data_IF_979518566442
#
_entry.id   IF_979518566442
#
_cell.length_a   1.000
_cell.length_b   1.000
_cell.length_c   1.000
_cell.angle_alpha   90.00
_cell.angle_beta   90.00
_cell.angle_gamma   90.00
#
_symmetry.space_group_name_H-M   'P 1'
#
loop_
_entity.id
_entity.type
_entity.pdbx_description
1 polymer ?
#
# COMPACT_ATOMS: atom_id res chain seq x y z
N UNK A 1 30.96 21.89 -22.20
CA UNK A 1 31.72 23.33 -20.87
C UNK A 1 30.58 23.81 -20.29
N UNK A 2 30.95 24.28 -19.46
CA UNK A 2 30.05 25.29 -18.39
C UNK A 2 31.01 26.39 -17.74
N UNK A 3 30.67 27.77 -17.54
CA UNK A 3 31.49 28.62 -17.01
C UNK A 3 29.87 29.73 -16.43
N UNK A 4 30.58 30.59 -15.69
CA UNK A 4 29.45 31.59 -14.83
C UNK A 4 29.09 32.79 -15.94
N UNK A 5 29.49 32.94 -16.36
CA UNK A 5 29.37 33.97 -17.58
C UNK A 5 29.42 33.62 -19.07
N UNK A 6 29.16 34.24 -19.70
CA UNK A 6 28.94 33.85 -21.45
C UNK A 6 30.99 34.09 -21.85
N UNK A 7 31.57 35.20 -21.68
CA UNK A 7 32.86 35.68 -21.94
C UNK A 7 33.79 34.47 -21.26
N UNK A 8 33.55 33.69 -20.27
CA UNK A 8 34.63 32.39 -20.20
C UNK A 8 34.29 31.35 -20.90
N UNK A 9 32.51 31.17 -21.16
CA UNK A 9 32.02 30.15 -21.41
C UNK A 9 32.61 30.00 -23.44
N UNK A 10 32.88 31.51 -23.68
CA UNK A 10 33.26 31.41 -25.13
C UNK A 10 34.80 30.88 -25.21
N UNK A 11 35.69 31.11 -24.40
CA UNK A 11 37.10 31.01 -24.12
C UNK A 11 37.07 29.26 -24.01
N UNK A 12 36.45 28.50 -23.39
CA UNK A 12 36.53 27.21 -23.15
C UNK A 12 36.68 26.53 -24.48
N UNK A 13 35.46 27.05 -25.13
CA UNK A 13 36.05 26.10 -26.30
C UNK A 13 37.22 25.80 -27.21
N UNK A 14 37.64 27.31 -27.33
CA UNK A 14 39.15 27.79 -28.29
C UNK A 14 40.26 26.86 -27.17
N UNK A 15 40.09 26.71 -25.42
CA UNK A 15 40.92 26.02 -24.76
C UNK A 15 41.08 24.62 -25.49
N UNK A 16 39.76 23.46 -25.52
CA UNK A 16 39.67 22.41 -25.73
C UNK A 16 40.09 22.09 -27.42
N UNK A 17 40.04 23.57 -28.02
CA UNK A 17 40.57 22.78 -29.49
C UNK A 17 42.05 22.94 -29.32
N UNK A 18 42.47 23.85 -29.05
CA UNK A 18 44.12 23.93 -28.63
C UNK A 18 44.48 22.58 -28.51
N UNK A 19 44.04 22.30 -27.37
CA UNK A 19 44.56 20.87 -26.95
C UNK A 19 44.24 19.47 -27.64
N UNK A 20 42.93 19.68 -28.55
CA UNK A 20 42.95 18.84 -29.48
C UNK A 20 43.85 18.35 -30.63
N UNK A 21 44.07 19.62 -31.09
CA UNK A 21 44.97 19.87 -32.32
C UNK A 21 46.21 19.22 -31.60
N UNK A 22 46.86 20.00 -30.41
CA UNK A 22 48.15 19.49 -29.54
C UNK A 22 48.10 17.46 -29.33
N UNK A 23 46.96 16.88 -29.92
CA UNK A 23 46.75 15.98 -29.59
C UNK A 23 46.55 15.25 -30.87
N UNK A 24 46.13 15.81 -32.16
CA UNK A 24 45.97 15.24 -33.05
C UNK A 24 44.79 14.60 -33.03
N UNK A 25 43.31 15.32 -32.34
CA UNK A 25 42.01 14.70 -32.48
C UNK A 25 41.42 15.64 -33.54
N UNK A 26 40.41 15.75 -34.07
CA UNK A 26 39.78 16.59 -34.72
C UNK A 26 38.54 16.59 -34.05
N UNK A 27 38.06 18.35 -33.86
CA UNK A 27 37.61 18.82 -32.80
C UNK A 27 36.08 19.31 -33.89
N UNK A 28 34.80 18.60 -33.39
CA UNK A 28 33.96 18.84 -34.11
C UNK A 28 33.05 20.10 -33.53
N UNK A 29 33.34 21.37 -33.76
CA UNK A 29 32.96 22.38 -33.52
C UNK A 29 31.56 22.32 -34.12
N UNK A 30 31.72 22.15 -35.05
CA UNK A 30 30.27 22.23 -36.02
C UNK A 30 28.71 21.22 -35.46
N UNK A 31 29.35 20.12 -34.46
CA UNK A 31 28.68 19.51 -33.45
C UNK A 31 28.31 20.13 -32.39
N UNK A 32 28.66 20.62 -32.01
CA UNK A 32 28.20 21.67 -30.09
C UNK A 32 27.31 23.06 -30.84
N UNK A 33 26.58 22.94 -29.72
CA UNK A 33 25.43 23.69 -29.13
C UNK A 33 25.91 24.83 -27.85
N UNK A 34 25.37 25.91 -27.50
CA UNK A 34 25.26 26.53 -26.57
C UNK A 34 23.59 26.97 -26.21
N UNK A 35 24.01 27.08 -24.63
CA UNK A 35 22.84 27.25 -23.85
C UNK A 35 22.95 28.48 -22.30
N UNK A 36 22.61 29.68 -23.17
CA UNK A 36 23.07 30.12 -21.68
C UNK A 36 21.30 30.84 -21.19
N UNK A 37 21.70 30.95 -19.39
CA UNK A 37 20.92 30.87 -18.80
C UNK A 37 20.71 32.01 -17.94
N UNK A 38 19.99 33.29 -17.87
CA UNK A 38 20.04 34.33 -17.03
C UNK A 38 18.56 34.53 -15.81
N UNK A 39 18.94 34.93 -14.37
CA UNK A 39 17.99 34.53 -13.76
C UNK A 39 16.86 33.34 -13.98
N UNK A 40 17.34 32.06 -13.96
CA UNK A 40 16.52 30.96 -14.31
C UNK A 40 15.73 31.04 -15.69
N UNK A 41 16.18 31.89 -16.92
CA UNK A 41 15.03 31.88 -17.99
C UNK A 41 16.75 31.41 -19.02
N UNK A 42 15.70 30.73 -20.07
CA UNK A 42 16.90 30.73 -21.13
C UNK A 42 16.93 32.03 -22.01
N UNK A 43 18.30 32.27 -22.21
CA UNK A 43 18.26 33.41 -22.76
C UNK A 43 19.19 33.36 -24.39
N UNK A 44 17.74 33.84 -25.26
CA UNK A 44 18.37 33.27 -26.90
C UNK A 44 19.27 34.46 -27.25
N UNK A 45 20.44 34.91 -26.72
CA UNK A 45 21.17 35.54 -27.24
C UNK A 45 21.94 35.50 -28.15
N UNK A 46 23.01 36.08 -28.71
CA UNK A 46 23.61 36.00 -30.20
C UNK A 46 24.22 34.34 -30.24
N UNK A 47 24.52 33.92 -30.87
CA UNK A 47 25.39 32.68 -31.01
C UNK A 47 26.26 32.94 -30.82
N UNK A 48 27.55 32.20 -29.77
CA UNK A 48 29.09 32.65 -29.81
C UNK A 48 29.62 32.09 -31.25
N UNK A 49 30.41 33.29 -31.13
CA UNK A 49 31.69 33.20 -32.53
C UNK A 49 33.01 32.61 -31.80
N UNK A 50 33.64 31.84 -32.44
CA UNK A 50 34.71 31.24 -32.29
C UNK A 50 35.99 31.58 -33.37
N UNK A 51 36.09 33.05 -33.12
CA UNK A 51 37.20 33.30 -34.08
C UNK A 51 36.66 33.34 -35.71
N UNK A 52 37.69 32.88 -36.46
CA UNK A 52 37.34 32.32 -37.84
C UNK A 52 36.94 31.14 -37.80
N UNK A 53 36.93 30.26 -36.80
CA UNK A 53 36.73 29.14 -37.36
C UNK A 53 35.18 28.51 -37.10
N UNK A 54 34.19 28.97 -37.12
CA UNK A 54 32.82 28.81 -36.68
C UNK A 54 32.00 29.37 -35.32
N UNK A 55 30.56 29.16 -35.75
CA UNK A 55 29.74 29.61 -35.34
C UNK A 55 29.29 28.87 -34.37
N UNK A 56 28.83 28.69 -33.10
CA UNK A 56 28.36 27.66 -32.12
C UNK A 56 26.65 28.58 -31.78
N UNK A 57 25.31 26.90 -32.30
CA UNK A 57 24.34 27.81 -32.07
C UNK A 57 23.82 27.53 -30.88
N UNK A 58 23.12 28.73 -30.77
CA UNK A 58 21.69 28.60 -29.12
C UNK A 58 20.92 27.39 -29.42
N UNK A 59 20.84 26.42 -28.40
CA UNK A 59 19.85 25.56 -28.10
C UNK A 59 18.79 26.47 -28.21
N UNK A 60 17.28 26.22 -29.02
CA UNK A 60 16.25 26.77 -28.45
C UNK A 60 15.42 26.39 -27.78
N UNK A 61 15.79 25.13 -27.15
CA UNK A 61 15.03 24.18 -26.24
C UNK A 61 16.34 23.59 -24.77
N UNK A 62 15.67 23.82 -23.61
CA UNK A 62 16.71 23.22 -22.81
C UNK A 62 17.64 21.83 -23.04
N UNK A 63 18.60 21.84 -23.13
CA UNK A 63 19.37 20.14 -23.34
C UNK A 63 18.64 18.92 -22.19
N UNK A 64 18.16 18.15 -23.42
CA UNK A 64 17.77 16.86 -22.84
C UNK A 64 18.60 15.59 -22.27
N UNK A 65 18.88 14.98 -21.41
CA UNK A 65 19.74 13.61 -21.72
C UNK A 65 18.89 12.74 -21.05
N UNK A 66 18.61 11.60 -21.97
CA UNK A 66 18.02 10.55 -21.68
C UNK A 66 16.38 11.32 -20.96
N UNK A 67 15.88 12.22 -21.78
CA UNK A 67 14.40 12.64 -21.96
C UNK A 67 14.33 13.81 -20.45
N UNK A 68 15.25 14.03 -19.39
CA UNK A 68 15.58 14.49 -18.50
C UNK A 68 16.16 15.78 -18.39
N UNK A 69 15.29 17.16 -18.54
CA UNK A 69 15.84 18.58 -18.70
C UNK A 69 17.21 18.82 -17.84
N UNK A 70 17.89 19.29 -18.18
CA UNK A 70 19.37 19.10 -17.69
C UNK A 70 19.69 20.88 -17.49
N UNK A 71 18.07 21.44 -17.19
CA UNK A 71 17.86 22.98 -16.61
C UNK A 71 18.66 23.19 -15.51
N UNK A 72 19.97 23.22 -14.95
CA UNK A 72 19.77 23.58 -13.46
C UNK A 72 19.13 24.52 -12.45
N UNK A 73 18.00 23.20 -12.15
CA UNK A 73 17.27 23.61 -10.69
C UNK A 73 15.78 24.57 -12.06
N UNK A 74 15.82 24.92 -13.09
CA UNK A 74 14.84 25.42 -13.33
C UNK A 74 13.39 25.54 -13.43
N UNK A 75 13.07 24.04 -13.30
CA UNK A 75 12.10 23.51 -13.45
C UNK A 75 11.29 23.77 -11.77
N UNK A 76 11.45 23.90 -11.08
CA UNK A 76 11.47 23.76 -9.56
C UNK A 76 9.52 23.65 -9.22
N UNK A 77 9.19 24.18 -10.25
CA UNK A 77 7.48 23.96 -10.81
C UNK A 77 6.27 22.62 -11.19
N UNK A 78 7.44 21.64 -12.22
CA UNK A 78 6.95 20.57 -11.99
C UNK A 78 7.09 19.58 -10.71
N UNK A 79 6.03 19.65 -9.97
CA UNK A 79 6.23 18.92 -9.27
C UNK A 79 5.94 17.42 -9.65
N UNK A 80 5.40 17.62 -10.72
CA UNK A 80 4.76 15.92 -10.77
C UNK A 80 4.77 15.91 -12.76
N UNK A 81 5.73 14.46 -13.11
CA UNK A 81 6.32 14.37 -14.30
C UNK A 81 5.24 13.78 -15.54
N UNK A 82 4.39 14.81 -16.18
CA UNK A 82 3.41 14.68 -17.47
C UNK A 82 3.44 13.33 -17.75
N UNK A 83 4.84 12.47 -18.10
CA UNK A 83 4.72 11.17 -18.53
C UNK A 83 4.31 10.06 -17.77
N UNK A 84 4.95 10.30 -16.19
CA UNK A 84 4.00 9.58 -15.13
C UNK A 84 2.56 9.25 -15.10
N UNK A 85 2.12 10.78 -14.71
CA UNK A 85 0.72 10.86 -14.44
C UNK A 85 -0.05 10.33 -16.07
N UNK A 86 0.21 10.26 -16.98
CA UNK A 86 -0.34 9.73 -18.20
C UNK A 86 -0.13 8.14 -17.97
N UNK A 87 0.72 7.00 -17.43
CA UNK A 87 1.17 5.97 -17.41
C UNK A 87 -0.38 5.68 -16.07
N UNK A 88 -0.11 6.60 -15.32
CA UNK A 88 -0.97 5.99 -14.17
C UNK A 88 -2.54 6.32 -14.40
N UNK A 89 -2.79 7.37 -15.41
CA UNK A 89 -4.41 7.33 -16.18
C UNK A 89 -4.65 6.12 -17.34
N UNK A 90 -3.40 5.79 -18.05
CA UNK A 90 -3.29 4.72 -18.74
C UNK A 90 -4.14 3.52 -17.72
N UNK A 91 -3.50 2.90 -16.86
CA UNK A 91 -3.28 1.90 -15.73
C UNK A 91 -4.76 2.29 -15.35
N UNK A 92 -5.61 2.63 -14.97
CA UNK A 92 -6.60 3.01 -14.08
C UNK A 92 -7.67 2.42 -15.34
N UNK A 93 -7.68 3.59 -16.59
CA UNK A 93 -8.32 2.96 -17.80
C UNK A 93 -8.60 1.25 -18.35
N UNK A 94 -7.36 1.05 -17.87
CA UNK A 94 -6.72 -0.61 -18.07
C UNK A 94 -7.87 -1.47 -17.07
N UNK A 95 -7.71 -1.06 -15.80
CA UNK A 95 -8.11 -1.82 -14.57
C UNK A 95 -9.58 -1.67 -14.87
N UNK A 96 -10.21 -0.82 -14.94
CA UNK A 96 -11.50 -0.28 -14.33
C UNK A 96 -12.12 -0.82 -15.99
N UNK A 97 -11.75 -1.26 -17.27
CA UNK A 97 -11.84 -1.62 -18.48
C UNK A 97 -12.08 -3.32 -18.06
N UNK A 98 -11.04 -3.75 -17.36
CA UNK A 98 -11.14 -5.35 -17.48
C UNK A 98 -11.88 -5.67 -15.87
N UNK A 99 -12.79 -4.71 -15.40
CA UNK A 99 -13.18 -4.93 -14.23
C UNK A 99 -12.59 -5.48 -12.61
N UNK A 100 -10.95 -4.76 -12.88
CA UNK A 100 -10.18 -4.78 -11.62
C UNK A 100 -10.14 -3.37 -10.90
N UNK A 101 -10.69 -2.46 -11.37
CA UNK A 101 -11.12 -1.49 -10.59
C UNK A 101 -12.05 -0.98 -11.05
N UNK A 102 -13.10 -0.57 -9.94
CA UNK A 102 -14.50 0.40 -9.67
C UNK A 102 -14.10 1.25 -9.58
N UNK A 103 -15.56 2.22 -11.16
CA UNK A 103 -15.48 3.47 -11.42
C UNK A 103 -15.62 4.78 -10.61
N UNK A 104 -16.13 3.92 -9.47
CA UNK A 104 -16.20 5.22 -8.08
C UNK A 104 -15.42 4.68 -7.27
N UNK A 105 -14.54 3.73 -7.02
CA UNK A 105 -13.79 3.23 -6.04
C UNK A 105 -12.61 4.39 -5.92
N UNK A 106 -11.97 4.64 -4.80
CA UNK A 106 -10.43 5.16 -4.23
C UNK A 106 -9.67 5.23 -5.71
N UNK A 107 -8.71 6.16 -6.14
CA UNK A 107 -8.01 5.88 -6.83
C UNK A 107 -6.27 6.02 -6.06
N UNK A 108 -6.57 6.45 -5.15
CA UNK A 108 -5.27 6.29 -3.92
C UNK A 108 -4.99 4.62 -3.50
N UNK A 109 -6.25 4.24 -3.03
CA UNK A 109 -5.63 3.09 -2.98
C UNK A 109 -5.11 1.95 -3.71
N UNK A 110 -5.51 2.12 -4.94
CA UNK A 110 -4.64 1.44 -5.79
C UNK A 110 -3.37 1.47 -6.01
N UNK A 111 -2.45 2.40 -5.54
CA UNK A 111 -1.37 2.93 -5.03
C UNK A 111 -0.29 2.35 -3.94
N UNK A 112 -1.09 2.11 -3.04
CA UNK A 112 -1.12 1.67 -1.41
C UNK A 112 -0.66 0.16 -1.63
N UNK A 113 0.42 -0.33 -0.89
CA UNK A 113 0.89 -1.93 -1.44
C UNK A 113 -0.02 -2.99 -1.08
N UNK A 114 -0.38 -3.73 -1.23
CA UNK A 114 -0.90 -5.03 -1.28
C UNK A 114 -1.04 -5.78 0.36
N UNK A 115 0.03 -6.10 1.00
CA UNK A 115 -0.20 -6.10 2.37
C UNK A 115 -0.53 -5.11 3.22
N UNK A 116 -1.09 -3.60 2.74
CA UNK A 116 -1.58 -2.21 3.05
C UNK A 116 -2.84 -2.64 2.46
N UNK A 117 -3.39 -3.38 2.19
CA UNK A 117 -4.82 -3.60 1.59
C UNK A 117 -5.04 -2.39 0.24
N UNK A 118 -3.67 -2.81 -0.22
CA UNK A 118 -3.64 -1.88 -1.63
C UNK A 118 -3.83 -2.79 -2.54
N UNK A 119 -2.96 -1.96 -3.90
CA UNK A 119 -2.94 -2.71 -5.34
C UNK A 119 -1.94 -2.84 -5.54
N UNK A 120 -0.91 -2.27 -4.86
CA UNK A 120 0.50 -1.83 -5.33
C UNK A 120 1.24 -1.44 -6.67
N UNK A 121 0.09 -0.99 -7.17
CA UNK A 121 0.71 -0.37 -8.20
C UNK A 121 1.36 1.02 -8.80
N UNK A 122 1.87 1.22 -7.47
CA UNK A 122 2.68 3.05 -7.32
C UNK A 122 3.76 2.99 -8.31
N UNK A 123 3.66 3.46 -9.71
CA UNK A 123 5.07 3.88 -10.65
C UNK A 123 5.25 5.25 -9.99
N UNK A 124 4.96 6.00 -9.65
CA UNK A 124 4.99 7.32 -9.23
C UNK A 124 6.15 7.16 -7.91
N UNK A 125 5.94 6.34 -6.65
CA UNK A 125 6.64 5.64 -6.04
C UNK A 125 7.77 5.35 -6.16
N UNK A 126 7.90 4.32 -7.37
CA UNK A 126 8.87 3.71 -7.89
C UNK A 126 9.93 4.75 -8.36
N UNK A 127 9.52 5.63 -9.53
CA UNK A 127 9.95 6.68 -9.80
C UNK A 127 11.11 7.39 -9.22
N UNK A 128 10.27 8.03 -8.35
CA UNK A 128 11.07 9.05 -7.12
C UNK A 128 12.19 8.00 -6.44
N UNK A 129 11.81 6.90 -5.85
CA UNK A 129 12.54 5.93 -5.79
C UNK A 129 13.79 5.44 -6.46
N UNK A 130 14.05 5.50 -7.22
CA UNK A 130 15.00 5.17 -8.46
C UNK A 130 15.75 6.39 -8.92
N UNK A 131 15.08 8.18 -8.96
CA UNK A 131 16.00 8.95 -8.68
C UNK A 131 16.69 9.32 -7.53
N UNK A 132 16.12 9.12 -6.38
CA UNK A 132 17.07 9.39 -5.13
C UNK A 132 18.14 8.13 -4.98
N UNK A 133 17.88 6.77 -5.68
CA UNK A 133 19.12 6.08 -5.87
C UNK A 133 20.47 6.24 -7.22
N UNK A 134 20.03 7.10 -8.16
CA UNK A 134 21.11 7.73 -8.72
C UNK A 134 21.70 8.97 -8.75
N UNK A 135 21.06 9.71 -7.84
CA UNK A 135 22.11 10.96 -7.04
C UNK A 135 22.61 10.38 -6.41
N UNK A 136 22.95 9.63 -5.64
CA UNK A 136 23.86 9.06 -5.11
C UNK A 136 25.71 8.97 -6.07
N UNK A 137 24.92 8.14 -7.32
CA UNK A 137 25.73 7.58 -8.22
C UNK A 137 26.73 9.09 -8.85
N UNK A 138 25.43 10.27 -9.09
CA UNK A 138 26.05 11.35 -9.75
C UNK A 138 26.73 12.39 -9.09
N UNK A 139 26.67 12.07 -7.49
CA UNK A 139 27.38 12.57 -6.59
C UNK A 139 28.96 12.11 -6.48
N UNK A 140 28.57 10.67 -6.66
CA UNK A 140 29.91 10.13 -6.64
C UNK A 140 30.57 10.31 -7.93
N UNK A 141 29.83 9.96 -9.01
CA UNK A 141 30.84 10.51 -9.97
C UNK A 141 30.93 12.13 -10.53
N UNK A 142 30.13 12.91 -9.42
CA UNK A 142 30.97 14.00 -9.87
C UNK A 142 32.04 14.49 -8.45
N UNK A 143 32.31 13.55 -7.32
CA UNK A 143 33.26 13.60 -6.41
C UNK A 143 34.54 13.00 -7.11
N UNK A 144 34.09 11.45 -7.79
CA UNK A 144 35.32 11.57 -8.77
C UNK A 144 35.79 11.75 -9.72
N UNK A 145 34.97 12.55 -10.15
CA UNK A 145 35.20 13.72 -11.41
C UNK A 145 36.01 15.36 -10.84
N UNK A 146 35.74 15.27 -10.00
CA UNK A 146 36.68 16.23 -8.99
C UNK A 146 37.98 15.17 -8.68
N UNK A 147 37.80 14.45 -7.80
CA UNK A 147 38.98 13.55 -7.34
C UNK A 147 40.28 13.59 -8.44
N UNK A 148 39.96 12.96 -9.71
CA UNK A 148 40.25 12.53 -11.19
C UNK A 148 40.60 13.55 -12.49
N UNK A 149 39.94 14.82 -11.72
CA UNK A 149 40.20 16.32 -12.96
C UNK A 149 41.63 16.55 -13.06
N UNK A 150 42.28 16.48 -14.37
CA UNK A 150 43.49 16.89 -14.39
C UNK A 150 43.69 18.01 -13.94
N UNK A 151 42.85 18.69 -13.37
CA UNK A 151 43.10 19.90 -12.40
C UNK A 151 43.77 19.58 -10.80
N UNK A 152 42.73 18.48 -10.38
CA UNK A 152 42.92 17.67 -9.38
C UNK A 152 43.94 16.59 -9.09
N UNK A 153 44.28 16.14 -10.55
CA UNK A 153 45.67 15.30 -10.30
C UNK A 153 46.74 16.03 -10.59
N UNK A 154 46.56 16.96 -10.82
CA UNK A 154 47.83 18.38 -11.32
C UNK A 154 48.00 19.20 -9.96
N UNK A 155 47.22 19.47 -9.19
CA UNK A 155 47.25 19.60 -7.68
C UNK A 155 47.94 18.53 -6.92
N UNK A 156 47.04 17.49 -6.95
CA UNK A 156 47.80 16.19 -6.30
C UNK A 156 48.76 15.89 -6.55
N UNK A 157 49.46 16.09 -7.92
CA UNK A 157 50.87 15.91 -8.13
C UNK A 157 51.93 16.71 -7.58
N UNK A 158 51.77 18.28 -7.60
CA UNK A 158 52.06 19.62 -7.10
C UNK A 158 52.06 19.35 -5.43
N UNK A 159 51.15 18.68 -4.80
CA UNK A 159 50.82 18.43 -3.31
C UNK A 159 51.58 17.41 -2.88
N UNK A 160 51.75 16.20 -3.53
CA UNK A 160 52.92 14.94 -3.21
C UNK A 160 54.21 15.61 -3.36
N UNK A 161 54.71 16.66 -4.06
CA UNK A 161 56.13 17.58 -4.02
C UNK A 161 55.76 18.87 -3.22
N UNK A 162 54.69 18.96 -2.65
CA UNK A 162 54.79 20.37 -1.67
C UNK A 162 53.71 20.02 -0.70
N UNK A 163 53.59 19.59 0.53
CA UNK A 163 52.98 19.49 1.56
C UNK A 163 51.97 20.45 1.80
N UNK A 164 50.44 20.26 2.44
CA UNK A 164 49.95 19.18 3.66
C UNK A 164 48.93 18.77 3.80
N UNK A 165 48.61 17.96 4.81
CA UNK A 165 47.94 17.02 5.32
C UNK A 165 45.98 17.18 4.61
N UNK A 166 45.33 15.83 5.05
CA UNK A 166 44.20 15.50 4.46
C UNK A 166 43.47 15.05 6.07
N UNK A 167 42.31 15.69 6.53
CA UNK A 167 41.71 15.12 7.67
C UNK A 167 40.40 14.12 6.83
N UNK A 168 40.14 13.21 7.51
CA UNK A 168 39.03 12.22 6.82
C UNK A 168 37.73 12.49 7.35
N UNK A 169 36.85 11.67 7.03
CA UNK A 169 35.42 11.94 7.19
C UNK A 169 35.06 10.59 8.21
N UNK A 170 33.57 11.60 8.92
CA UNK A 170 32.55 10.40 9.65
C UNK A 170 31.59 10.05 8.69
N UNK A 171 31.12 9.39 9.34
CA UNK A 171 30.51 7.65 8.15
C UNK A 171 28.78 7.70 7.60
N UNK A 172 28.35 7.62 6.29
CA UNK A 172 27.10 7.76 5.92
C UNK A 172 26.30 6.56 6.47
N UNK A 173 24.74 6.80 6.77
CA UNK A 173 24.09 5.61 6.89
C UNK A 173 23.68 5.23 4.87
N UNK A 174 23.15 4.27 5.80
CA UNK A 174 23.34 2.61 3.99
C UNK A 174 22.03 3.55 3.13
N UNK A 175 22.16 3.60 1.93
CA UNK A 175 21.23 4.13 0.83
C UNK A 175 19.64 3.31 0.57
N UNK A 176 20.02 1.74 1.08
CA UNK A 176 18.65 1.23 1.61
C UNK A 176 17.79 1.71 2.37
N UNK A 177 18.56 2.68 3.69
CA UNK A 177 17.92 2.68 4.53
C UNK A 177 17.15 4.33 4.26
N UNK A 178 17.61 4.96 3.64
CA UNK A 178 16.90 6.12 3.21
C UNK A 178 15.80 5.77 1.85
N UNK A 179 16.53 5.31 0.85
CA UNK A 179 15.05 4.58 -0.36
C UNK A 179 14.10 4.09 0.73
N UNK A 180 14.29 3.12 1.67
CA UNK A 180 13.11 2.54 2.31
C UNK A 180 12.24 3.54 2.96
N UNK A 181 12.74 4.36 3.83
CA UNK A 181 12.21 6.06 4.24
C UNK A 181 11.30 6.34 3.52
N UNK A 182 12.02 6.81 2.43
CA UNK A 182 11.28 7.78 1.49
C UNK A 182 9.92 6.51 1.25
N UNK A 183 10.01 5.60 0.55
CA UNK A 183 9.23 4.74 -0.08
C UNK A 183 7.78 4.63 1.51
N UNK A 184 8.62 4.44 2.51
CA UNK A 184 7.16 4.33 3.70
C UNK A 184 6.68 6.25 3.44
N UNK A 185 7.14 6.96 3.60
CA UNK A 185 6.73 8.22 3.57
C UNK A 185 5.44 8.64 2.68
N UNK A 186 6.01 7.85 1.25
CA UNK A 186 4.85 8.64 -0.03
C UNK A 186 3.53 7.21 0.28
N UNK A 187 4.08 5.93 0.81
CA UNK A 187 2.49 5.53 1.12
C UNK A 187 2.14 5.94 2.31
N UNK A 188 2.71 6.43 3.18
CA UNK A 188 1.95 7.10 4.28
C UNK A 188 1.15 8.34 3.76
N UNK A 189 1.69 9.12 3.02
CA UNK A 189 0.43 10.14 2.38
C UNK A 189 -0.51 9.83 1.41
N UNK A 190 -0.48 8.70 0.52
CA UNK A 190 -1.55 7.98 0.26
C UNK A 190 -2.68 7.65 1.33
N UNK A 191 -1.87 6.96 2.80
CA UNK A 191 -2.58 6.44 3.56
C UNK A 191 -3.87 7.80 4.54
N UNK A 192 -3.03 8.79 4.47
CA UNK A 192 -3.81 9.99 4.87
C UNK A 192 -4.60 10.34 3.79
N UNK A 193 -4.30 10.55 2.77
CA UNK A 193 -5.33 11.19 1.82
C UNK A 193 -6.68 10.50 1.57
N UNK A 194 -6.34 8.66 1.92
CA UNK A 194 -7.48 7.57 2.23
C UNK A 194 -8.50 8.47 3.17
N UNK A 195 -7.63 8.56 4.51
CA UNK A 195 -7.96 8.47 5.74
C UNK A 195 -8.56 9.43 5.95
N UNK A 196 -8.43 10.92 5.12
CA UNK A 196 -9.27 12.13 5.30
C UNK A 196 -10.38 12.33 4.38
N UNK A 197 -10.60 10.91 3.39
CA UNK A 197 -12.10 11.13 2.73
C UNK A 197 -13.06 10.23 3.30
N UNK A 198 -13.84 11.15 3.74
CA UNK A 198 -15.24 10.78 4.84
C UNK A 198 -16.21 9.22 4.39
N UNK A 199 -16.26 9.47 2.97
CA UNK A 199 -16.63 7.91 2.45
C UNK A 199 -15.89 7.20 2.27
N UNK A 200 -14.60 7.04 1.48
CA UNK A 200 -14.00 5.88 1.00
C UNK A 200 -12.60 6.09 1.93
N UNK A 201 -12.48 6.43 3.10
CA UNK A 201 -11.69 6.36 3.93
C UNK A 201 -12.38 5.28 5.57
N UNK A 202 -14.13 5.01 5.53
CA UNK A 202 -14.32 4.22 6.50
C UNK A 202 -13.82 2.88 7.12
N UNK A 203 -14.05 2.59 6.08
CA UNK A 203 -13.20 1.09 6.29
C UNK A 203 -11.80 1.24 6.63
N UNK A 204 -11.07 1.93 6.19
CA UNK A 204 -9.48 2.27 6.34
C UNK A 204 -9.80 3.01 8.23
N UNK A 205 -10.30 3.89 8.47
CA UNK A 205 -10.74 4.51 9.61
C UNK A 205 -10.63 3.48 10.73
N UNK A 206 -11.70 2.46 10.44
CA UNK A 206 -11.95 1.72 11.08
C UNK A 206 -10.67 0.45 11.78
N UNK A 207 -10.05 0.41 10.90
CA UNK A 207 -8.65 -0.23 11.00
C UNK A 207 -7.64 -0.17 11.83
N UNK A 208 -7.66 1.27 12.30
CA UNK A 208 -6.86 1.96 13.10
C UNK A 208 -7.59 1.96 14.65
N UNK A 209 -8.58 0.98 14.61
CA UNK A 209 -8.70 0.98 15.92
C UNK A 209 -8.38 -0.08 16.98
N UNK A 210 -7.76 0.06 18.27
CA UNK A 210 -6.93 -0.49 18.66
C UNK A 210 -7.46 -2.00 19.12
N UNK A 211 -8.77 -2.34 19.17
CA UNK A 211 -8.81 -3.73 19.19
C UNK A 211 -9.25 -4.74 17.64
N UNK A 212 -8.67 -3.80 16.66
CA UNK A 212 -8.51 -4.37 15.16
C UNK A 212 -7.31 -4.83 15.11
N UNK A 213 -7.03 -6.63 14.61
CA UNK A 213 -5.98 -6.41 14.10
C UNK A 213 -5.63 -6.13 12.20
N UNK A 214 -5.19 -5.54 12.50
CA UNK A 214 -4.73 -4.80 10.62
C UNK A 214 -4.09 -5.89 9.81
N UNK A 215 -3.05 -6.63 10.55
CA UNK A 215 -1.88 -7.30 9.77
C UNK A 215 -3.16 -8.51 9.10
N UNK A 216 -4.12 -9.35 10.25
CA UNK A 216 -4.89 -10.27 9.75
C UNK A 216 -5.62 -9.71 8.82
N UNK A 217 -6.39 -8.55 8.57
CA UNK A 217 -7.49 -7.88 8.13
C UNK A 217 -7.02 -7.42 6.83
N UNK A 218 -6.36 -6.94 6.37
CA UNK A 218 -5.05 -7.09 5.11
C UNK A 218 -4.67 -8.38 4.61
N UNK A 219 -4.81 -9.39 4.97
CA UNK A 219 -3.87 -10.66 4.88
C UNK A 219 -5.02 -11.19 3.80
N UNK A 220 -6.23 -11.17 3.62
CA UNK A 220 -6.85 -11.59 2.50
C UNK A 220 -6.31 -10.93 1.11
N UNK A 221 -6.27 -10.09 0.72
CA UNK A 221 -5.61 -9.57 -0.26
C UNK A 221 -4.11 -10.10 -1.24
N UNK A 222 -3.24 -10.29 -0.31
CA UNK A 222 -1.72 -11.17 -0.72
C UNK A 222 -2.36 -12.35 -0.38
N UNK A 223 -3.19 -13.17 0.17
CA UNK A 223 -3.03 -14.51 0.51
C UNK A 223 -4.09 -15.40 0.26
N UNK A 224 -5.38 -14.74 -0.65
CA UNK A 224 -6.78 -15.31 -0.87
C UNK A 224 -6.87 -16.15 -2.28
N UNK A 225 -5.99 -15.49 -2.64
CA UNK A 225 -5.93 -16.31 -4.25
C UNK A 225 -7.15 -15.84 -4.79
N UNK A 226 -8.21 -14.88 -4.93
CA UNK A 226 -9.23 -14.07 -5.49
C UNK A 226 -8.57 -13.45 -6.50
N UNK A 227 -10.10 -13.51 -7.62
CA UNK A 227 -9.48 -13.50 -8.98
C UNK A 227 -10.03 -11.73 -8.94
N UNK A 228 -9.16 -10.73 -9.40
CA UNK A 228 -9.07 -9.60 -9.26
C UNK A 228 -10.41 -8.73 -9.70
N UNK A 229 -11.32 -9.26 -10.26
CA UNK A 229 -12.70 -8.60 -10.15
C UNK A 229 -13.59 -9.32 -8.81
N UNK A 230 -13.25 -10.02 -8.44
CA UNK A 230 -13.82 -10.46 -7.01
C UNK A 230 -13.12 -9.55 -6.06
N UNK A 231 -12.05 -9.39 -5.75
CA UNK A 231 -11.05 -8.47 -5.04
C UNK A 231 -11.24 -6.95 -5.29
N UNK A 232 -12.29 -6.68 -6.14
CA UNK A 232 -12.70 -4.89 -7.08
C UNK A 232 -13.55 -4.83 -6.11
N UNK A 233 -14.89 -6.00 -6.55
CA UNK A 233 -16.08 -5.97 -5.78
C UNK A 233 -16.10 -5.46 -4.11
N UNK A 234 -15.12 -6.54 -3.57
CA UNK A 234 -14.86 -6.04 -2.28
C UNK A 234 -14.39 -4.98 -1.82
N UNK A 235 -13.75 -4.50 -2.51
CA UNK A 235 -12.86 -3.07 -2.08
C UNK A 235 -14.02 -2.27 -2.65
N UNK A 236 -14.71 -2.19 -3.44
CA UNK A 236 -15.91 -1.30 -3.92
C UNK A 236 -17.04 -1.01 -2.65
N UNK A 237 -16.80 -2.05 -1.79
CA UNK A 237 -17.63 -2.48 -1.22
C UNK A 237 -17.27 -1.49 0.34
N UNK A 238 -16.24 -2.07 0.75
CA UNK A 238 -15.37 -1.31 1.54
C UNK A 238 -15.20 0.24 1.62
N UNK A 239 -15.10 1.03 0.07
CA UNK A 239 -14.79 2.44 -0.27
C UNK A 239 -16.16 2.60 -0.09
N UNK A 240 -17.37 2.11 0.11
CA UNK A 240 -19.05 2.56 0.01
C UNK A 240 -19.33 3.10 -1.61
N UNK A 241 -18.41 2.41 -2.76
CA UNK A 241 -18.87 3.04 -3.80
C UNK A 241 -19.90 1.71 -4.79
N UNK A 242 -20.51 0.56 -3.99
CA UNK A 242 -21.15 0.11 -4.75
C UNK A 242 -22.55 0.92 -5.22
N UNK A 243 -23.34 0.47 -6.07
CA UNK A 243 -24.82 1.35 -6.64
C UNK A 243 -25.59 1.08 -5.57
N UNK A 244 -26.04 1.62 -4.52
CA UNK A 244 -26.97 1.60 -3.61
C UNK A 244 -27.70 3.18 -3.71
N UNK A 245 -28.71 2.52 -3.37
CA UNK A 245 -29.88 4.03 -3.46
C UNK A 245 -29.01 5.19 -2.89
N UNK A 246 -28.39 4.96 -1.27
CA UNK A 246 -28.12 6.25 -0.78
C UNK A 246 -26.62 6.81 -1.58
N UNK A 247 -26.48 5.66 -2.15
CA UNK A 247 -24.88 6.49 -3.07
C UNK A 247 -25.54 7.17 -4.00
N UNK A 248 -26.66 6.31 -5.26
CA UNK A 248 -27.30 7.48 -5.97
C UNK A 248 -27.66 8.74 -5.69
N UNK A 249 -28.56 8.79 -4.28
CA UNK A 249 -29.07 9.92 -3.81
C UNK A 249 -27.82 10.76 -3.38
N UNK A 250 -27.42 10.31 -2.61
CA UNK A 250 -26.51 11.40 -2.16
C UNK A 250 -24.66 11.87 -2.50
N UNK A 251 -24.67 10.80 -3.48
CA UNK A 251 -23.59 10.92 -4.01
C UNK A 251 -23.30 11.87 -5.29
N UNK A 252 -24.14 10.60 -6.22
CA UNK A 252 -24.20 10.89 -7.41
C UNK A 252 -24.93 11.79 -7.57
N UNK A 253 -26.07 12.31 -6.81
CA UNK A 253 -27.15 13.45 -6.94
C UNK A 253 -28.25 13.44 -7.30
N UNK A 254 -28.57 12.05 -7.67
CA UNK A 254 -29.57 11.33 -8.76
C UNK A 254 -31.00 11.35 -7.57
N UNK A 255 -31.99 11.76 -8.35
CA UNK A 255 -33.66 11.95 -7.70
C UNK A 255 -34.02 10.90 -7.82
N UNK A 256 -33.57 9.71 -6.66
CA UNK A 256 -33.76 8.89 -6.51
C UNK A 256 -34.35 8.69 -4.97
N UNK A 257 -35.06 7.81 -4.54
CA UNK A 257 -35.51 7.71 -2.77
C UNK A 257 -33.99 7.11 -2.31
N UNK A 258 -34.16 7.63 -1.28
CA UNK A 258 -32.78 6.85 -0.24
C UNK A 258 -33.11 5.30 -0.15
N UNK A 259 -34.27 5.20 0.27
CA UNK A 259 -34.77 3.85 0.98
C UNK A 259 -34.07 2.72 0.01
N UNK A 260 -34.30 1.27 1.11
CA UNK A 260 -33.81 0.10 0.87
C UNK A 260 -34.61 -0.42 -0.42
N UNK A 261 -33.92 -1.23 -1.34
CA UNK A 261 -34.97 -1.63 -2.42
C UNK A 261 -35.51 -2.95 -1.44
N UNK A 262 -35.47 -3.58 -0.93
CA UNK A 262 -35.74 -4.67 0.27
C UNK A 262 -36.72 -4.56 1.15
N UNK A 263 -36.44 -3.96 2.35
CA UNK A 263 -37.08 -3.77 3.17
C UNK A 263 -38.23 -2.05 2.99
N UNK A 264 -37.33 -1.22 2.07
CA UNK A 264 -38.24 0.35 1.98
C UNK A 264 -38.28 0.63 3.43
N UNK A 265 -37.49 0.30 4.50
CA UNK A 265 -37.18 1.33 6.09
C UNK A 265 -36.03 2.24 6.01
N UNK A 266 -35.45 1.51 5.89
CA UNK A 266 -33.71 2.22 5.91
C UNK A 266 -33.40 2.67 5.06
N UNK A 267 -32.12 3.56 5.39
CA UNK A 267 -31.40 4.12 4.31
C UNK A 267 -30.30 2.69 3.54
N UNK A 268 -30.76 3.18 2.10
CA UNK A 268 -29.80 1.53 1.79
C UNK A 268 -28.37 2.15 1.46
N UNK A 269 -27.68 2.04 2.46
CA UNK A 269 -26.22 2.06 2.29
C UNK A 269 -25.16 0.33 2.89
N UNK A 270 -24.42 0.45 2.68
CA UNK A 270 -23.18 -0.62 2.67
C UNK A 270 -23.67 -1.41 4.13
N UNK A 271 -23.61 -0.55 5.46
CA UNK A 271 -23.71 -1.29 6.85
C UNK A 271 -25.13 -1.71 6.51
N UNK A 272 -26.13 -0.96 6.12
CA UNK A 272 -27.29 -1.75 5.99
C UNK A 272 -28.29 -2.71 4.90
N UNK A 273 -27.31 -2.97 4.14
CA UNK A 273 -27.11 -4.21 2.87
C UNK A 273 -26.78 -5.61 3.68
N UNK A 274 -25.47 -4.77 3.71
CA UNK A 274 -24.57 -5.94 4.14
C UNK A 274 -24.89 -7.08 5.30
N UNK A 275 -25.37 -6.19 6.64
CA UNK A 275 -25.06 -6.52 7.70
C UNK A 275 -27.31 -6.78 8.60
N UNK A 276 -27.47 -5.07 8.09
CA UNK A 276 -28.65 -4.89 8.99
C UNK A 276 -29.97 -4.77 8.18
N UNK A 277 -30.11 -5.59 7.05
CA UNK A 277 -31.58 -5.08 5.89
C UNK A 277 -32.40 -6.13 7.15
N UNK A 278 -33.49 -6.08 7.19
CA UNK A 278 -34.51 -6.99 7.64
C UNK A 278 -34.86 -8.11 7.19
N UNK A 279 -34.83 -7.63 5.61
CA UNK A 279 -34.48 -8.91 4.82
C UNK A 279 -33.74 -10.11 4.35
N UNK A 280 -32.35 -9.27 4.43
CA UNK A 280 -31.53 -9.97 4.19
C UNK A 280 -30.75 -10.85 5.20
N UNK A 281 -30.85 -10.19 6.45
CA UNK A 281 -29.79 -10.17 7.45
C UNK A 281 -29.88 -11.49 8.47
N UNK A 282 -31.36 -11.89 8.25
CA UNK A 282 -31.91 -13.22 9.14
C UNK A 282 -30.85 -14.41 8.58
N UNK A 283 -31.12 -14.46 6.92
CA UNK A 283 -30.37 -15.36 6.21
C UNK A 283 -29.18 -15.34 6.21
N UNK A 284 -28.70 -14.26 5.45
CA UNK A 284 -27.01 -13.80 5.56
C UNK A 284 -25.94 -13.94 6.61
N UNK A 285 -27.12 -13.50 7.31
CA UNK A 285 -25.74 -13.67 8.63
C UNK A 285 -25.56 -15.17 9.08
N UNK A 286 -26.71 -15.69 9.10
CA UNK A 286 -26.38 -17.19 9.68
C UNK A 286 -25.79 -18.05 8.76
N UNK A 287 -25.97 -17.57 7.48
CA UNK A 287 -25.02 -18.16 6.04
C UNK A 287 -23.39 -17.89 6.66
N UNK A 288 -23.27 -16.98 6.45
CA UNK A 288 -21.45 -16.20 6.64
C UNK A 288 -21.28 -17.24 8.28
N UNK A 289 -22.06 -16.09 9.47
CA UNK A 289 -21.78 -17.35 10.47
C UNK A 289 -21.50 -18.95 10.28
N UNK A 290 -22.03 -19.88 9.81
CA UNK A 290 -21.90 -21.13 9.40
C UNK A 290 -20.87 -21.23 9.05
N UNK A 291 -20.71 -20.81 7.66
CA UNK A 291 -19.29 -20.78 6.66
C UNK A 291 -18.13 -20.29 7.64
N UNK A 292 -18.29 -19.42 8.15
CA UNK A 292 -16.72 -19.23 8.90
C UNK A 292 -16.16 -20.73 9.88
N UNK A 293 -17.56 -20.84 10.73
CA UNK A 293 -17.24 -21.77 11.77
C UNK A 293 -16.57 -23.23 10.66
N UNK A 294 -17.68 -23.28 9.79
CA UNK A 294 -17.29 -24.69 8.68
C UNK A 294 -16.10 -24.71 8.35
N UNK A 295 -15.32 -23.37 8.04
CA UNK A 295 -13.58 -23.20 7.84
C UNK A 295 -13.10 -23.27 8.65
N UNK A 296 -13.21 -22.52 10.02
CA UNK A 296 -12.54 -23.42 11.00
C UNK A 296 -12.37 -24.74 11.65
N UNK A 297 -13.51 -25.48 11.59
CA UNK A 297 -13.82 -26.83 11.64
C UNK A 297 -12.59 -27.18 10.06
N UNK A 298 -13.13 -27.34 9.25
CA UNK A 298 -11.95 -27.86 8.35
C UNK A 298 -10.38 -27.66 8.82
N UNK A 299 -9.94 -26.45 8.46
CA UNK A 299 -8.50 -26.06 9.39
C UNK A 299 -7.98 -27.41 10.21
N UNK A 300 -8.77 -26.83 11.14
CA UNK A 300 -8.27 -27.50 12.73
C UNK A 300 -8.33 -29.40 12.60
N UNK A 301 -8.72 -29.89 11.66
CA UNK A 301 -8.83 -31.20 11.31
C UNK A 301 -8.10 -31.15 10.66
N UNK A 302 -7.75 -30.47 9.45
CA UNK A 302 -6.30 -30.55 9.28
C UNK A 302 -5.02 -30.55 9.44
N UNK A 303 -5.19 -29.47 10.29
CA UNK A 303 -4.40 -29.65 11.28
C UNK A 303 -3.54 -30.59 12.43
N UNK A 304 -4.93 -31.37 12.85
CA UNK A 304 -4.79 -32.67 13.44
C UNK A 304 -4.55 -33.91 12.04
N UNK A 305 -4.57 -34.06 10.65
CA UNK A 305 -4.39 -35.02 10.40
C UNK A 305 -5.56 -35.57 9.81
N UNK A 306 -6.60 -35.26 9.85
CA UNK A 306 -8.13 -36.13 10.05
C UNK A 306 -8.20 -35.55 8.44
N UNK A 307 -8.85 -36.51 7.67
CA UNK A 307 -9.41 -36.34 6.11
C UNK A 307 -10.51 -35.60 6.36
N UNK A 308 -9.98 -34.12 5.43
CA UNK A 308 -11.10 -33.34 4.70
C UNK A 308 -10.94 -33.33 3.27
N UNK A 309 -12.34 -32.90 2.72
CA UNK A 309 -11.88 -32.17 1.33
C UNK A 309 -10.81 -31.69 1.23
N UNK A 310 -10.77 -31.22 -0.43
CA UNK A 310 -9.11 -30.75 -1.19
C UNK A 310 -9.47 -29.19 -0.47
N UNK A 311 -10.67 -29.00 -0.99
CA UNK A 311 -11.52 -27.65 -1.16
C UNK A 311 -12.19 -27.81 0.41
N UNK A 312 -11.67 -25.97 1.37
CA UNK A 312 -12.77 -25.73 2.57
C UNK A 312 -14.18 -25.38 2.41
N UNK A 313 -14.57 -24.95 1.03
CA UNK A 313 -15.87 -24.64 0.82
C UNK A 313 -16.70 -25.87 0.37
N UNK A 314 -16.25 -27.11 0.03
CA UNK A 314 -16.50 -28.62 -0.10
C UNK A 314 -17.19 -29.21 1.31
N UNK A 315 -16.60 -28.38 2.25
CA UNK A 315 -16.53 -29.01 3.84
C UNK A 315 -18.01 -28.91 4.46
N UNK A 316 -18.38 -30.23 4.58
CA UNK A 316 -19.78 -29.95 5.47
C UNK A 316 -19.37 -31.02 7.05
N UNK A 317 -19.27 -29.68 7.77
CA UNK A 317 -18.89 -30.34 9.49
C UNK A 317 -19.91 -30.87 9.70
N UNK A 318 -18.94 -32.59 10.49
CA UNK A 318 -19.74 -33.21 11.26
C UNK A 318 -20.18 -32.95 12.88
N UNK A 319 -21.38 -32.84 13.37
CA UNK A 319 -21.42 -32.57 14.92
C UNK A 319 -19.92 -33.46 15.48
N UNK A 320 -19.40 -34.54 15.77
CA UNK A 320 -18.49 -34.81 16.22
C UNK A 320 -17.54 -35.83 15.16
N UNK A 321 -16.38 -35.15 15.75
CA UNK A 321 -14.71 -35.84 14.95
C UNK A 321 -13.72 -35.90 15.93
N UNK A 322 -13.29 -36.92 16.17
CA UNK A 322 -12.41 -37.31 17.58
C UNK A 322 -12.61 -36.63 18.43
N UNK A 323 -12.10 -35.41 18.85
CA UNK A 323 -11.66 -34.60 19.69
C UNK A 323 -12.21 -32.82 19.01
N UNK A 324 -12.60 -32.73 18.16
CA UNK A 324 -13.14 -31.62 17.75
C UNK A 324 -14.67 -31.40 17.49
N UNK A 325 -15.61 -30.78 18.09
CA UNK A 325 -16.87 -30.92 17.96
C UNK A 325 -17.32 -29.29 17.44
N UNK A 326 -18.36 -29.92 16.72
CA UNK A 326 -18.90 -28.70 15.72
C UNK A 326 -20.92 -28.69 16.16
N UNK A 327 -21.15 -27.49 16.79
CA UNK A 327 -22.07 -27.29 17.11
C UNK A 327 -22.68 -28.52 18.14
N UNK A 328 -22.16 -29.07 18.92
CA UNK A 328 -22.75 -29.92 19.69
C UNK A 328 -22.91 -29.24 21.51
N UNK A 329 -24.16 -29.74 21.66
CA UNK A 329 -25.17 -29.43 23.48
C UNK A 329 -23.77 -29.92 24.25
N UNK A 330 -24.15 -29.18 24.78
CA UNK A 330 -23.43 -29.52 26.88
C UNK A 330 -24.44 -29.54 27.35
N UNK A 331 -24.83 -30.75 28.15
CA UNK A 331 -25.62 -31.07 28.93
C UNK A 331 -25.17 -30.60 30.23
N UNK A 332 -25.63 -29.36 30.55
CA UNK A 332 -25.77 -28.67 32.05
C UNK A 332 -26.91 -29.50 33.14
N UNK A 333 -26.51 -29.66 34.15
CA UNK A 333 -26.97 -29.64 35.17
C UNK A 333 -28.14 -28.71 35.46
N UNK A 334 -27.91 -27.38 35.20
CA UNK A 334 -28.95 -26.35 35.10
C UNK A 334 -29.02 -25.66 33.75
N UNK A 335 -30.71 -25.17 33.52
CA UNK A 335 -30.71 -24.65 32.43
C UNK A 335 -29.86 -23.40 32.35
N UNK A 336 -29.08 -23.03 31.52
CA UNK A 336 -28.77 -21.91 30.52
C UNK A 336 -28.97 -21.75 28.90
N UNK A 337 -29.02 -19.80 29.09
CA UNK A 337 -29.42 -19.83 27.83
C UNK A 337 -28.69 -19.99 27.02
N UNK A 338 -27.55 -20.15 26.86
CA UNK A 338 -26.80 -20.58 25.74
C UNK A 338 -25.49 -21.63 26.02
N UNK A 339 -25.92 -23.08 25.30
CA UNK A 339 -25.18 -24.21 25.76
C UNK A 339 -24.64 -24.96 24.45
N UNK A 340 -24.67 -24.53 23.45
CA UNK A 340 -23.99 -24.89 22.35
C UNK A 340 -23.10 -24.01 21.74
N UNK A 341 -21.70 -23.44 22.13
CA UNK A 341 -21.03 -23.25 21.36
C UNK A 341 -21.04 -23.51 19.86
N UNK A 342 -19.84 -22.76 18.97
CA UNK A 342 -19.91 -23.24 17.51
C UNK A 342 -18.64 -24.47 17.49
N UNK A 343 -17.58 -24.13 18.07
CA UNK A 343 -16.51 -25.56 17.72
C UNK A 343 -16.01 -25.84 19.47
N UNK A 344 -16.18 -26.64 19.88
CA UNK A 344 -15.16 -27.43 20.69
C UNK A 344 -13.83 -27.95 20.43
N UNK A 345 -12.69 -27.21 20.23
CA UNK A 345 -11.36 -28.10 20.56
C UNK A 345 -11.25 -29.31 21.88
N UNK A 346 -10.80 -29.80 21.67
CA UNK A 346 -10.47 -30.94 23.24
C UNK A 346 -9.25 -31.70 22.70
N UNK A 347 -8.99 -31.38 21.74
CA UNK A 347 -7.55 -31.95 20.97
C UNK A 347 -6.31 -31.75 21.75
N UNK A 348 -5.45 -32.12 21.96
CA UNK A 348 -4.06 -32.43 22.58
C UNK A 348 -4.27 -31.98 24.57
N UNK A 349 -5.24 -32.76 24.78
CA UNK A 349 -5.83 -32.24 26.34
C UNK A 349 -6.39 -30.84 26.62
N UNK A 350 -6.81 -29.72 25.66
CA UNK A 350 -7.17 -28.33 25.48
C UNK A 350 -8.71 -28.87 26.15
N UNK A 351 -9.25 -27.60 26.54
CA UNK A 351 -10.90 -27.40 25.95
C UNK A 351 -11.06 -25.98 26.16
N UNK A 352 -10.94 -25.69 24.96
CA UNK A 352 -11.37 -24.64 23.93
C UNK A 352 -12.43 -24.28 23.08
N UNK A 353 -13.35 -23.62 23.87
CA UNK A 353 -14.86 -23.08 23.24
C UNK A 353 -14.46 -21.94 22.27
N UNK A 354 -14.82 -21.95 20.65
CA UNK A 354 -14.66 -21.14 19.70
C UNK A 354 -16.19 -21.07 19.69
N UNK A 355 -16.75 -19.31 19.53
CA UNK A 355 -17.40 -18.86 19.03
C UNK A 355 -17.27 -17.53 17.99
N UNK A 356 -18.19 -18.35 17.12
CA UNK A 356 -17.80 -17.12 16.13
C UNK A 356 -19.08 -15.80 15.80
N UNK A 357 -18.61 -14.88 15.23
CA UNK A 357 -19.51 -13.45 15.45
C UNK A 357 -18.89 -13.09 14.25
N UNK A 358 -20.41 -12.35 13.59
CA UNK A 358 -20.01 -11.32 12.17
C UNK A 358 -21.03 -10.23 12.28
N UNK A 359 -20.37 -9.31 13.24
CA UNK A 359 -21.08 -7.78 13.39
C UNK A 359 -21.08 -6.93 12.82
N UNK A 360 -22.04 -6.39 12.58
CA UNK A 360 -22.28 -4.93 11.92
C UNK A 360 -21.12 -3.94 12.57
N UNK A 361 -20.36 -2.56 11.80
CA UNK A 361 -19.88 -1.81 12.89
C UNK A 361 -19.97 -1.24 13.99
N UNK A 362 -21.12 -0.98 14.25
CA UNK A 362 -21.26 -0.30 15.30
C UNK A 362 -21.61 -0.93 17.01
N UNK A 363 -21.65 -2.21 16.80
CA UNK A 363 -21.84 -3.06 17.84
C UNK A 363 -21.31 -4.10 18.01
N UNK A 364 -19.72 -3.98 17.85
CA UNK A 364 -18.15 -4.84 17.65
C UNK A 364 -17.73 -5.33 19.20
N UNK A 365 -18.00 -3.92 19.84
CA UNK A 365 -17.43 -3.90 21.68
C UNK A 365 -18.62 -4.71 22.32
N UNK A 366 -19.84 -4.62 21.77
CA UNK A 366 -21.13 -4.82 22.96
C UNK A 366 -20.91 -6.38 22.71
N UNK A 367 -21.10 -6.74 21.37
CA UNK A 367 -20.81 -8.34 20.58
C UNK A 367 -19.93 -8.85 21.44
N UNK A 368 -18.31 -8.37 21.30
CA UNK A 368 -17.06 -9.26 21.82
C UNK A 368 -17.46 -9.41 23.47
N UNK A 369 -18.35 -7.83 24.06
CA UNK A 369 -18.42 -8.63 25.63
C UNK A 369 -19.63 -9.54 25.62
N UNK A 370 -20.67 -9.73 25.15
CA UNK A 370 -21.49 -10.72 24.76
C UNK A 370 -20.65 -11.94 25.15
N UNK A 371 -20.43 -12.23 23.70
CA UNK A 371 -19.93 -13.71 23.53
C UNK A 371 -18.62 -14.01 24.37
N UNK A 372 -17.59 -13.05 24.92
CA UNK A 372 -16.29 -13.47 25.65
C UNK A 372 -16.78 -13.91 27.20
N UNK A 373 -18.24 -12.99 27.74
CA UNK A 373 -18.23 -12.67 29.00
C UNK A 373 -20.31 -13.81 29.43
N UNK A 374 -21.00 -13.11 29.10
CA UNK A 374 -22.14 -13.12 29.34
C UNK A 374 -22.61 -14.72 29.14
N UNK A 375 -21.96 -15.11 27.91
CA UNK A 375 -22.71 -16.50 27.11
C UNK A 375 -22.02 -18.09 27.50
N UNK A 376 -20.93 -17.52 27.71
CA UNK A 376 -20.48 -18.77 27.76
C UNK A 376 -19.55 -18.79 29.53
N UNK A 377 -19.72 -17.81 29.69
CA UNK A 377 -19.39 -17.89 31.08
C UNK A 377 -19.69 -19.16 32.36
N UNK A 378 -21.03 -19.91 31.76
CA UNK A 378 -21.17 -20.94 32.65
C UNK A 378 -20.61 -22.08 32.43
N UNK A 379 -20.53 -22.32 30.99
CA UNK A 379 -19.95 -22.93 30.01
C UNK A 379 -18.54 -23.64 31.16
N UNK A 380 -17.75 -22.08 30.72
CA UNK A 380 -16.40 -21.77 31.47
C UNK A 380 -16.37 -22.31 32.95
N UNK A 381 -17.10 -21.99 33.73
CA UNK A 381 -16.76 -22.20 35.17
C UNK A 381 -16.90 -23.96 35.01
N UNK A 382 -17.89 -24.60 34.32
CA UNK A 382 -18.07 -26.32 34.28
C UNK A 382 -16.24 -26.69 33.73
N UNK A 383 -16.00 -26.15 32.77
CA UNK A 383 -15.00 -26.59 32.00
C UNK A 383 -13.67 -26.57 33.48
N UNK A 384 -13.79 -25.43 33.76
CA UNK A 384 -12.83 -25.13 35.56
C UNK A 384 -12.96 -26.14 36.32
N UNK A 385 -13.86 -27.29 36.19
CA UNK A 385 -13.81 -28.20 37.41
C UNK A 385 -13.07 -29.57 36.89
N UNK A 386 -13.34 -29.58 35.15
CA UNK A 386 -12.92 -30.75 34.57
C UNK A 386 -11.01 -30.69 34.17
N UNK A 387 -9.89 -30.54 35.11
CA UNK A 387 -8.55 -30.90 35.62
C UNK A 387 -7.67 -30.97 34.52
N UNK A 388 -8.00 -30.33 33.11
CA UNK A 388 -7.23 -30.18 31.90
C UNK A 388 -6.11 -28.69 32.04
N UNK A 389 -4.94 -29.16 31.22
CA UNK A 389 -3.85 -28.17 31.13
C UNK A 389 -4.28 -26.87 30.80
N UNK A 390 -5.32 -26.91 29.47
CA UNK A 390 -5.28 -25.45 28.84
C UNK A 390 -6.72 -25.12 28.26
N UNK A 391 -7.46 -24.25 28.86
CA UNK A 391 -8.86 -23.82 28.94
C UNK A 391 -9.01 -22.24 28.33
N UNK A 392 -10.43 -22.04 27.78
CA UNK A 392 -10.29 -21.12 26.91
C UNK A 392 -11.60 -20.71 26.43
N UNK A 393 -12.10 -19.61 26.01
CA UNK A 393 -13.32 -19.29 25.28
C UNK A 393 -12.72 -18.14 23.86
N UNK A 394 -12.14 -18.29 22.57
CA UNK A 394 -12.28 -17.86 22.01
C UNK A 394 -13.14 -17.17 21.06
N UNK A 395 -13.62 -15.71 21.09
CA UNK A 395 -14.24 -15.25 20.21
C UNK A 395 -13.65 -15.11 18.78
N UNK A 396 -14.22 -15.98 17.75
CA UNK A 396 -13.64 -15.49 16.23
C UNK A 396 -14.15 -14.31 15.83
N UNK A 397 -14.30 -12.92 15.66
CA UNK A 397 -15.05 -12.06 15.51
C UNK A 397 -14.70 -11.41 14.34
N UNK A 398 -15.73 -11.17 13.22
CA UNK A 398 -15.21 -11.26 11.64
C UNK A 398 -16.04 -10.19 11.13
N UNK A 399 -15.87 -8.74 11.17
CA UNK A 399 -16.63 -7.89 10.65
C UNK A 399 -17.46 -8.17 9.34
N UNK A 400 -18.48 -7.71 9.27
CA UNK A 400 -19.43 -7.66 8.11
C UNK A 400 -18.39 -7.39 6.14
N UNK A 401 -17.60 -6.50 6.56
CA UNK A 401 -16.69 -5.85 5.78
C UNK A 401 -15.09 -6.48 5.76
N UNK A 402 -14.82 -7.63 6.74
CA UNK A 402 -13.51 -7.95 6.74
C UNK A 402 -12.80 -7.90 7.86
N UNK A 403 -13.16 -7.26 8.56
CA UNK A 403 -12.10 -6.58 9.58
C UNK A 403 -12.35 -7.41 10.94
N UNK A 404 -10.91 -7.91 10.96
CA UNK A 404 -10.91 -9.00 11.70
C UNK A 404 -10.66 -8.55 13.42
N UNK A 405 -10.75 -9.06 14.30
CA UNK A 405 -10.78 -8.09 15.92
C UNK A 405 -9.95 -8.83 16.20
N UNK A 406 -9.11 -8.48 17.23
CA UNK A 406 -8.15 -9.12 18.38
C UNK A 406 -8.46 -10.04 19.03
N UNK A 407 -8.38 -11.39 18.99
CA UNK A 407 -8.84 -11.79 20.09
C UNK A 407 -7.85 -11.90 21.35
N UNK A 408 -8.40 -11.49 22.46
CA UNK A 408 -7.80 -11.21 23.55
C UNK A 408 -7.57 -12.50 24.23
N UNK A 409 -6.78 -13.53 24.28
CA UNK A 409 -6.35 -14.97 24.83
C UNK A 409 -6.26 -14.28 26.18
N UNK A 410 -7.65 -14.39 26.90
CA UNK A 410 -7.41 -14.65 28.22
C UNK A 410 -7.16 -15.84 28.85
N UNK A 411 -5.16 -16.15 28.70
CA UNK A 411 -4.90 -17.80 29.31
C UNK A 411 -5.58 -17.51 30.77
N UNK A 412 -6.38 -18.47 31.40
CA UNK A 412 -7.14 -18.77 32.31
C UNK A 412 -6.12 -19.48 33.35
#
# INVERSE_FOLDING_TARGET
>A
LFANDDGQLDQEPSIVKTFSDDIQIEFELDKCCKVTIKRGKLDTGPNSRLNDDGEIQNLEQGYKYLGVDQTNGIQQNKRENPEIQEMDRKTRKLLTKHGLLHPKADVDQIYIPRNSCGRGTGVETVYKSAIVGLNRLIIRHEETKKKYSLVNIGEETKSRYIKPEINSHTKTSSQEFIKSRMKALLIEEKINKLLSKPLHGQFYIQTFNNYVDRKLTFGWVPSSGLQGETENLLTAAQDQALNTHYHQRNILKMGVNGKCRLCHEQEEHISHIVPGCSNLAPKEYTHRHNKIASYLHWSMLQELGLKVPNHWYDHQPENVVETVHHHHHHHTDHTIGENRPDIIDRSKKRNVLINVAVPDDANVCLLRRSKNEANTRPLRLRYRACGTQRRGVIPAVVRALGNIIKTESRQV
#
